data_IF_922664876463
#
_entry.id   IF_922664876463
#
_cell.length_a   1.000
_cell.length_b   1.000
_cell.length_c   1.000
_cell.angle_alpha   90.00
_cell.angle_beta   90.00
_cell.angle_gamma   90.00
#
_symmetry.space_group_name_H-M   'P 1'
#
loop_
_entity.id
_entity.type
_entity.pdbx_description
1 polymer ?
#
# COMPACT_ATOMS: atom_id res chain seq x y z
N UNK A 1 -35.10 30.98 -12.89
CA UNK A 1 -34.31 30.17 -14.06
C UNK A 1 -33.09 30.17 -13.15
N UNK A 2 -32.76 30.75 -11.62
CA UNK A 2 -31.39 30.42 -11.09
C UNK A 2 -30.80 29.10 -10.05
N UNK A 3 -32.00 29.08 -9.39
CA UNK A 3 -31.66 27.66 -8.81
C UNK A 3 -31.26 26.31 -9.11
N UNK A 4 -31.38 26.08 -10.29
CA UNK A 4 -31.05 24.47 -11.14
C UNK A 4 -29.82 25.09 -11.35
N UNK A 5 -29.19 25.50 -11.79
CA UNK A 5 -28.03 25.69 -12.01
C UNK A 5 -26.41 25.36 -11.44
N UNK A 6 -27.18 26.25 -9.72
CA UNK A 6 -26.61 25.86 -8.51
C UNK A 6 -25.97 24.27 -8.11
N UNK A 7 -27.78 23.90 -8.15
CA UNK A 7 -27.57 22.51 -7.56
C UNK A 7 -26.71 21.03 -8.72
N UNK A 8 -26.47 21.66 -9.85
CA UNK A 8 -25.53 20.79 -11.12
C UNK A 8 -24.04 21.18 -10.83
N UNK A 9 -23.83 22.33 -10.23
CA UNK A 9 -22.10 22.42 -9.80
C UNK A 9 -21.77 21.75 -8.97
N UNK A 10 -22.77 22.14 -7.53
CA UNK A 10 -22.69 21.08 -6.03
C UNK A 10 -22.65 19.51 -6.79
N UNK A 11 -23.54 18.63 -7.83
CA UNK A 11 -23.23 18.02 -7.70
C UNK A 11 -22.05 17.03 -8.33
N UNK A 12 -21.64 18.21 -9.24
CA UNK A 12 -20.35 17.81 -9.91
C UNK A 12 -19.58 17.67 -9.17
N UNK A 13 -18.96 18.80 -8.28
CA UNK A 13 -17.84 19.47 -6.93
C UNK A 13 -18.38 17.86 -5.93
N UNK A 14 -19.62 17.23 -5.77
CA UNK A 14 -19.24 15.90 -4.86
C UNK A 14 -19.20 14.83 -5.77
N UNK A 15 -18.94 15.04 -6.89
CA UNK A 15 -18.57 13.83 -7.99
C UNK A 15 -16.88 13.56 -7.87
N UNK A 16 -16.11 14.91 -7.93
CA UNK A 16 -14.73 14.68 -8.25
C UNK A 16 -14.20 14.67 -6.68
N UNK A 17 -14.82 14.22 -5.54
CA UNK A 17 -14.16 13.84 -4.33
C UNK A 17 -14.74 12.28 -3.80
N UNK A 18 -14.84 11.57 -4.65
CA UNK A 18 -14.51 10.24 -4.65
C UNK A 18 -13.28 9.98 -4.97
N UNK A 19 -12.24 10.64 -4.58
CA UNK A 19 -11.10 10.05 -4.60
C UNK A 19 -10.63 9.09 -4.42
N UNK A 20 -10.19 8.24 -5.40
CA UNK A 20 -9.99 6.76 -5.52
C UNK A 20 -9.02 6.23 -4.43
N UNK A 21 -9.03 6.01 -3.10
CA UNK A 21 -8.47 5.26 -1.81
C UNK A 21 -7.54 4.17 -2.10
N UNK A 22 -6.67 3.78 -1.66
CA UNK A 22 -6.05 2.66 -2.29
C UNK A 22 -7.47 1.41 -1.70
N UNK A 23 -7.86 0.06 -2.67
CA UNK A 23 -8.94 -0.56 -2.83
C UNK A 23 -8.36 -1.46 -1.61
N UNK A 24 -7.08 -1.89 -1.76
CA UNK A 24 -6.13 -2.52 -0.74
C UNK A 24 -4.94 -1.45 -0.20
N UNK A 25 -4.58 -1.17 1.12
CA UNK A 25 -3.82 -0.56 1.59
C UNK A 25 -2.47 -1.65 1.47
N UNK A 26 -1.56 -0.61 1.34
CA UNK A 26 0.14 -1.59 1.23
C UNK A 26 0.04 -2.63 2.26
N UNK A 27 0.87 -3.99 2.30
CA UNK A 27 1.35 -4.80 3.24
C UNK A 27 2.33 -5.79 2.47
N UNK A 28 2.99 -6.31 3.46
CA UNK A 28 3.67 -7.02 3.24
C UNK A 28 4.02 -8.20 3.20
N UNK A 29 4.53 -8.76 2.46
CA UNK A 29 4.76 -10.01 2.14
C UNK A 29 6.35 -10.53 1.95
N UNK A 30 6.28 -12.00 2.01
CA UNK A 30 7.58 -12.62 1.33
C UNK A 30 8.71 -12.13 1.55
N UNK A 31 8.70 -12.26 2.99
CA UNK A 31 10.18 -11.05 3.45
C UNK A 31 11.40 -12.20 3.68
N UNK A 32 12.54 -11.90 2.85
CA UNK A 32 13.44 -12.43 3.10
C UNK A 32 14.74 -11.73 3.70
N UNK A 33 16.27 -12.72 3.63
CA UNK A 33 17.29 -11.68 3.70
C UNK A 33 17.45 -10.59 2.75
N UNK A 34 17.29 -10.42 1.63
CA UNK A 34 17.79 -9.78 0.85
C UNK A 34 16.36 -9.18 -0.31
N UNK A 35 15.25 -9.62 -0.27
CA UNK A 35 14.30 -9.19 -0.60
C UNK A 35 12.97 -9.31 0.07
N UNK A 36 11.93 -8.49 0.04
CA UNK A 36 10.20 -8.06 0.20
C UNK A 36 9.87 -7.99 -0.84
N UNK A 37 7.99 -8.34 -0.58
CA UNK A 37 7.40 -7.49 -1.63
C UNK A 37 6.19 -7.09 -1.08
N UNK A 38 6.01 -5.49 -1.88
CA UNK A 38 5.14 -4.58 -1.30
C UNK A 38 3.51 -4.69 -1.88
N UNK A 39 2.82 -5.09 -1.39
CA UNK A 39 1.08 -5.57 -2.03
C UNK A 39 0.74 -4.56 -1.95
N UNK A 40 -0.49 -4.22 -2.63
CA UNK A 40 -1.47 -3.09 -2.70
C UNK A 40 -2.61 -3.17 -4.16
N UNK A 41 -3.51 -2.83 -3.99
CA UNK A 41 -4.59 -2.67 -4.94
C UNK A 41 -5.28 -1.11 -4.97
N UNK A 42 -5.00 -0.79 -6.45
CA UNK A 42 -5.26 0.82 -6.67
C UNK A 42 -5.79 0.32 -7.91
N UNK A 43 -6.49 1.81 -8.50
CA UNK A 43 -6.82 1.94 -9.70
C UNK A 43 -6.26 3.15 -10.55
N UNK A 44 -5.57 4.09 -9.68
CA UNK A 44 -4.60 5.47 -9.79
C UNK A 44 -3.56 5.12 -11.08
N UNK A 45 -3.82 5.86 -11.44
CA UNK A 45 -2.05 5.49 -12.77
C UNK A 45 -1.31 6.03 -12.65
N UNK A 46 -0.99 7.03 -11.69
CA UNK A 46 0.14 7.78 -11.42
C UNK A 46 0.80 7.05 -9.88
N UNK A 47 1.62 6.12 -9.66
CA UNK A 47 1.80 5.03 -8.95
C UNK A 47 3.25 5.55 -8.75
N UNK A 48 3.99 5.98 -7.52
CA UNK A 48 5.30 6.00 -6.93
C UNK A 48 5.75 5.46 -5.79
N UNK A 49 6.49 4.56 -5.58
CA UNK A 49 7.16 3.84 -4.25
C UNK A 49 8.44 4.32 -4.64
N UNK A 50 8.45 4.57 -3.19
CA UNK A 50 9.71 5.05 -2.62
C UNK A 50 10.16 4.73 -1.87
N UNK A 51 11.79 4.00 -1.38
CA UNK A 51 12.65 3.00 -0.38
C UNK A 51 13.50 3.99 0.64
N UNK A 52 13.79 3.97 1.68
CA UNK A 52 14.62 4.67 2.07
C UNK A 52 15.25 3.71 3.19
N UNK A 53 17.10 3.75 2.80
CA UNK A 53 17.54 3.43 4.37
C UNK A 53 18.16 4.27 5.30
N UNK A 54 17.87 3.75 6.38
CA UNK A 54 18.35 4.59 7.49
C UNK A 54 17.74 6.58 7.24
N UNK A 55 16.83 6.38 6.84
CA UNK A 55 16.07 7.84 6.62
C UNK A 55 16.42 8.20 5.42
N UNK A 56 17.90 7.83 4.42
CA UNK A 56 17.90 8.42 3.27
C UNK A 56 17.13 7.58 2.14
N UNK A 57 17.02 8.21 0.91
CA UNK A 57 16.02 8.26 -0.16
C UNK A 57 16.79 7.24 -0.67
N UNK A 58 16.69 6.27 -1.12
CA UNK A 58 18.03 5.02 -2.29
C UNK A 58 17.43 4.52 -3.38
N UNK A 59 16.16 4.12 -3.48
CA UNK A 59 15.29 4.05 -4.53
C UNK A 59 14.03 4.45 -5.07
N UNK A 60 13.55 5.22 -6.01
CA UNK A 60 12.20 5.12 -6.46
C UNK A 60 12.12 4.57 -7.37
N UNK A 61 10.65 4.09 -7.33
CA UNK A 61 10.28 3.21 -8.73
C UNK A 61 8.54 4.32 -9.16
N UNK A 62 8.79 4.05 -10.27
CA UNK A 62 7.62 5.19 -11.42
C UNK A 62 7.14 4.10 -12.20
N UNK A 63 5.78 4.34 -13.04
CA UNK A 63 5.16 4.01 -13.70
C UNK A 63 4.67 2.42 -13.70
N UNK A 64 4.26 2.13 -12.68
CA UNK A 64 3.54 0.73 -11.68
C UNK A 64 2.51 1.05 -12.12
N UNK A 65 1.87 -0.22 -13.46
CA UNK A 65 0.67 -0.34 -13.65
C UNK A 65 -0.43 -0.58 -12.42
N UNK A 66 -1.63 0.37 -12.70
CA UNK A 66 -2.43 -0.02 -11.75
C UNK A 66 -3.45 -1.27 -11.85
N UNK A 67 -4.04 -1.68 -11.10
CA UNK A 67 -4.43 -3.37 -10.67
C UNK A 67 -4.34 -3.44 -9.38
N UNK A 68 -3.63 -4.95 -9.32
CA UNK A 68 -3.40 -5.57 -8.01
C UNK A 68 -2.05 -5.44 -8.14
N UNK A 69 -0.98 -4.73 -7.33
CA UNK A 69 0.63 -4.73 -7.73
C UNK A 69 1.09 -5.95 -6.32
N UNK A 70 2.35 -6.72 -7.00
CA UNK A 70 3.12 -7.59 -6.18
C UNK A 70 4.47 -6.67 -6.42
N UNK A 71 5.08 -5.80 -5.70
CA UNK A 71 6.23 -5.15 -6.03
C UNK A 71 6.72 -5.89 -5.49
N UNK A 72 8.09 -6.69 -5.78
CA UNK A 72 8.98 -7.16 -5.34
C UNK A 72 10.36 -6.55 -5.58
N UNK A 73 11.10 -6.02 -4.28
CA UNK A 73 12.14 -5.52 -4.02
C UNK A 73 13.25 -6.14 -3.47
N UNK A 74 14.26 -6.29 -4.35
CA UNK A 74 15.21 -7.20 -4.31
C UNK A 74 16.70 -6.25 -3.63
N UNK A 75 18.35 -7.16 -4.03
CA UNK A 75 19.04 -6.55 -3.48
C UNK A 75 19.26 -5.55 -2.12
N UNK A 76 18.74 -6.13 -1.39
CA UNK A 76 18.65 -5.61 -0.08
C UNK A 76 19.60 -5.75 1.38
N UNK A 77 20.14 -5.02 2.23
CA UNK A 77 21.11 -5.49 2.85
C UNK A 77 20.15 -6.46 4.22
N UNK A 78 20.58 -7.88 4.38
CA UNK A 78 20.46 -8.78 5.41
C UNK A 78 20.30 -7.70 6.77
N UNK A 79 19.30 -8.35 7.53
CA UNK A 79 19.55 -7.46 9.22
C UNK A 79 19.34 -5.91 9.16
N UNK A 80 18.36 -5.38 8.14
CA UNK A 80 18.47 -3.49 7.86
C UNK A 80 17.06 -3.20 8.08
N UNK A 81 16.89 -2.16 8.37
CA UNK A 81 15.84 -1.51 8.27
C UNK A 81 15.32 -0.84 7.41
N UNK A 82 14.39 -0.96 6.33
CA UNK A 82 13.82 0.33 5.51
C UNK A 82 12.70 0.35 5.67
N UNK A 83 12.79 2.06 5.14
CA UNK A 83 11.64 2.64 5.10
C UNK A 83 10.58 2.32 4.13
N UNK A 84 9.72 2.66 3.79
CA UNK A 84 8.93 2.72 2.30
C UNK A 84 7.56 3.84 1.95
N UNK A 85 7.22 4.37 0.95
CA UNK A 85 6.52 5.37 0.93
C UNK A 85 5.90 4.47 -0.37
N UNK A 86 4.56 4.52 -0.37
CA UNK A 86 3.39 4.35 -1.69
C UNK A 86 2.88 5.31 -2.32
N UNK A 87 2.87 5.97 -2.85
CA UNK A 87 2.13 7.39 -3.08
C UNK A 87 0.82 7.17 -4.36
N UNK A 88 0.31 7.48 -4.44
CA UNK A 88 -0.76 7.31 -5.62
C UNK A 88 -1.74 8.77 -5.74
N UNK A 89 -2.35 9.64 -6.78
CA UNK A 89 -2.97 10.65 -7.22
C UNK A 89 -4.00 11.15 -5.57
N UNK A 90 -4.34 9.70 -5.15
CA UNK A 90 -5.29 9.81 -4.28
C UNK A 90 -5.15 9.63 -2.86
N UNK A 91 -3.91 9.18 -2.69
CA UNK A 91 -3.57 8.11 -1.47
C UNK A 91 -2.09 8.68 -1.15
N UNK A 92 -1.84 7.74 -0.15
CA UNK A 92 -0.13 7.99 0.91
C UNK A 92 -0.26 7.17 1.59
N UNK A 93 0.65 6.37 1.84
CA UNK A 93 1.09 5.32 2.85
C UNK A 93 2.23 5.28 3.32
N UNK A 94 2.52 5.17 4.36
CA UNK A 94 3.98 5.25 4.82
C UNK A 94 4.24 3.81 5.64
N UNK A 95 5.15 3.06 5.59
CA UNK A 95 5.87 2.16 6.37
C UNK A 95 7.39 1.94 6.57
N UNK A 96 7.46 0.65 7.20
CA UNK A 96 8.94 -0.07 7.21
C UNK A 96 8.54 -1.28 8.04
N UNK A 97 10.12 -1.95 7.08
CA UNK A 97 10.04 -3.55 7.54
C UNK A 97 11.91 -3.49 8.01
N UNK A 98 12.05 -4.83 8.21
CA UNK A 98 13.34 -4.99 8.50
C UNK A 98 13.70 -6.81 7.62
N UNK A 99 14.56 -6.49 6.70
CA UNK A 99 15.16 -7.70 6.30
C UNK A 99 15.26 -9.11 7.72
N UNK A 100 15.33 -10.05 6.67
CA UNK A 100 15.47 -11.14 7.94
C UNK A 100 17.21 -11.45 8.11
N UNK A 101 17.76 -11.81 8.79
CA UNK A 101 18.57 -12.08 10.23
C UNK A 101 19.13 -13.33 10.03
N UNK A 102 19.56 -14.21 8.88
CA UNK A 102 19.37 -15.88 9.36
C UNK A 102 20.52 -16.38 10.42
N UNK A 103 21.02 -15.25 11.22
CA UNK A 103 21.89 -15.49 12.77
C UNK A 103 21.08 -15.63 14.16
N UNK A 104 19.76 -14.93 13.53
CA UNK A 104 19.26 -14.72 15.21
C UNK A 104 17.86 -15.51 15.17
N UNK A 105 17.58 -15.96 16.18
CA UNK A 105 16.14 -16.50 16.65
C UNK A 105 15.28 -15.66 16.20
N UNK A 106 14.38 -16.08 15.40
CA UNK A 106 13.18 -15.50 14.87
C UNK A 106 11.82 -15.49 15.86
N UNK A 107 11.01 -14.89 15.94
CA UNK A 107 9.54 -14.36 16.34
C UNK A 107 8.57 -14.33 15.67
N UNK A 108 7.47 -15.19 15.83
CA UNK A 108 6.23 -14.77 14.42
C UNK A 108 4.74 -14.87 15.61
N UNK A 109 4.07 -14.38 15.18
CA UNK A 109 2.84 -14.35 15.85
C UNK A 109 2.53 -14.96 14.25
N UNK A 110 1.50 -15.87 14.85
CA UNK A 110 0.53 -17.04 13.87
C UNK A 110 -0.44 -16.17 14.48
N UNK A 111 -1.78 -16.37 13.21
CA UNK A 111 -2.83 -15.99 13.62
C UNK A 111 -3.96 -16.68 12.34
N UNK A 112 -5.12 -16.85 12.69
CA UNK A 112 -6.08 -18.12 11.47
C UNK A 112 -7.23 -17.49 12.16
N UNK A 113 -8.47 -17.79 11.21
CA UNK A 113 -9.71 -17.42 10.99
C UNK A 113 -9.98 -16.10 11.43
N UNK A 114 -9.46 -15.03 10.69
CA UNK A 114 -9.35 -13.71 10.51
C UNK A 114 -10.68 -13.29 9.76
N UNK A 115 -11.59 -13.94 9.74
CA UNK A 115 -12.90 -13.50 9.25
C UNK A 115 -14.16 -12.46 9.79
N UNK A 116 -14.07 -11.66 9.73
CA UNK A 116 -14.76 -10.63 10.13
C UNK A 116 -16.46 -11.09 10.06
N UNK A 117 -17.11 -11.98 10.81
CA UNK A 117 -17.76 -12.36 11.38
C UNK A 117 -19.28 -11.25 11.65
N UNK A 118 -19.96 -10.60 10.80
CA UNK A 118 -20.70 -10.00 10.83
C UNK A 118 -21.82 -9.87 10.11
N UNK A 119 -22.35 -11.31 9.52
CA UNK A 119 -23.11 -12.40 9.13
C UNK A 119 -23.09 -13.90 9.57
N UNK A 120 -23.91 -14.38 10.92
CA UNK A 120 -23.96 -15.75 10.84
C UNK A 120 -24.65 -16.46 9.97
N UNK A 121 -24.02 -17.70 9.76
CA UNK A 121 -25.04 -18.35 8.86
C UNK A 121 -26.87 -18.95 9.53
N UNK A 122 -27.53 -17.97 8.90
CA UNK A 122 -28.82 -18.40 9.02
C UNK A 122 -29.17 -19.89 8.52
N UNK A 123 -28.64 -20.41 9.27
CA UNK A 123 -29.43 -22.14 9.51
C UNK A 123 -30.87 -22.12 9.14
#
# INVERSE_FOLDING_TARGET
>A
MKKGFLLFIEFITLSTLLLAKFIWSPYLTNQGETYITINFKTLDENIQVKLYEENVLFQTIDNINPGLIHLKIDNLKPATKYGFEVITNDDYYKGYFYTKDNKKTLKFVVYGDTRYYDKQHKI
#
